data_IF_860654909656
#
_entry.id   IF_860654909656
#
_cell.length_a   1.000
_cell.length_b   1.000
_cell.length_c   1.000
_cell.angle_alpha   90.00
_cell.angle_beta   90.00
_cell.angle_gamma   90.00
#
_symmetry.space_group_name_H-M   'P 1'
#
loop_
_entity.id
_entity.type
_entity.pdbx_description
1 polymer ?
#
# COMPACT_ATOMS: atom_id res chain seq x y z
N UNK A 1 -6.14 5.39 23.10
CA UNK A 1 -5.84 4.11 23.34
C UNK A 1 -5.35 3.79 24.65
N UNK A 2 -5.13 4.98 25.40
CA UNK A 2 -3.83 4.64 26.83
C UNK A 2 -2.52 4.79 26.36
N UNK A 3 -1.79 3.79 27.36
CA UNK A 3 -0.28 3.46 27.00
C UNK A 3 -0.01 2.22 26.08
N UNK A 4 0.40 2.28 24.62
CA UNK A 4 0.43 1.44 23.67
C UNK A 4 1.92 1.05 23.08
N UNK A 5 1.92 -0.39 22.98
CA UNK A 5 3.34 -0.43 22.79
C UNK A 5 3.26 -0.06 20.70
N UNK A 6 4.24 0.12 20.37
CA UNK A 6 4.93 0.10 18.85
C UNK A 6 3.30 -0.57 17.92
N UNK A 7 4.11 -1.90 18.33
CA UNK A 7 3.20 -2.96 17.73
C UNK A 7 1.53 -2.77 17.90
N UNK A 8 1.23 -2.41 18.82
CA UNK A 8 -0.35 -2.37 19.42
C UNK A 8 -0.79 -1.35 18.41
N UNK A 9 0.01 0.47 18.86
CA UNK A 9 0.02 1.07 17.65
C UNK A 9 -0.47 1.09 16.23
N UNK A 10 0.51 0.27 15.74
CA UNK A 10 0.16 -0.11 14.19
C UNK A 10 -0.93 -1.39 14.51
N UNK A 11 -1.04 -2.02 15.02
CA UNK A 11 -2.44 -3.29 14.61
C UNK A 11 -3.66 -2.20 14.99
N UNK A 12 -3.94 -1.45 16.11
CA UNK A 12 -4.98 -0.73 16.18
C UNK A 12 -5.22 1.07 15.56
N UNK A 13 -3.97 1.05 14.61
CA UNK A 13 -4.21 1.96 13.84
C UNK A 13 -4.09 3.52 14.88
N UNK A 14 -3.13 3.56 15.82
CA UNK A 14 -3.53 4.82 16.79
C UNK A 14 -2.60 5.53 16.05
N UNK A 15 -3.83 6.87 15.62
CA UNK A 15 -3.08 8.14 15.21
C UNK A 15 -2.05 9.03 15.84
N UNK A 16 -2.83 8.77 17.39
CA UNK A 16 -2.10 9.74 18.17
C UNK A 16 -0.33 8.92 18.53
N UNK A 17 -0.02 7.93 18.33
CA UNK A 17 1.14 7.59 18.75
C UNK A 17 1.56 8.02 17.41
N UNK A 18 1.24 7.88 16.21
CA UNK A 18 1.84 8.15 14.99
C UNK A 18 1.93 9.39 14.98
N UNK A 19 1.03 10.35 15.74
CA UNK A 19 1.56 11.81 15.29
C UNK A 19 2.99 12.16 16.06
N UNK A 20 3.06 11.33 17.84
CA UNK A 20 3.84 12.06 18.03
C UNK A 20 5.30 11.04 17.28
N UNK A 21 5.14 9.74 16.69
CA UNK A 21 6.53 9.21 15.98
C UNK A 21 6.89 10.40 14.99
N UNK A 22 5.72 10.98 14.17
CA UNK A 22 6.30 11.94 13.35
C UNK A 22 6.51 12.95 13.37
N UNK A 23 6.15 13.67 14.94
CA UNK A 23 6.86 14.81 15.76
C UNK A 23 8.45 14.58 16.03
N UNK A 24 9.02 13.14 16.28
CA UNK A 24 10.34 12.63 16.89
C UNK A 24 11.37 12.43 16.16
N UNK A 25 10.77 12.55 14.81
CA UNK A 25 11.64 11.79 13.41
C UNK A 25 12.17 12.97 13.29
N UNK A 26 13.43 12.87 12.31
CA UNK A 26 14.21 13.82 11.83
C UNK A 26 13.54 13.94 10.43
N UNK A 27 12.92 15.50 10.07
CA UNK A 27 12.40 15.46 8.50
C UNK A 27 13.52 14.83 7.48
N UNK A 28 14.88 15.21 7.43
CA UNK A 28 15.58 14.52 6.72
C UNK A 28 15.66 12.77 5.95
N UNK A 29 15.82 12.40 7.35
CA UNK A 29 15.17 10.88 7.75
C UNK A 29 14.12 10.56 7.04
N UNK A 30 13.16 11.32 7.37
CA UNK A 30 12.04 10.50 7.10
C UNK A 30 11.63 11.02 5.68
N UNK A 31 12.17 11.79 4.79
CA UNK A 31 12.50 12.10 3.08
C UNK A 31 12.92 10.90 2.48
N UNK A 32 13.68 11.09 3.55
CA UNK A 32 15.09 9.88 2.92
C UNK A 32 14.18 8.03 2.67
N UNK A 33 13.64 8.19 4.31
CA UNK A 33 12.60 6.60 3.85
C UNK A 33 11.52 6.99 2.61
N UNK A 34 11.12 7.77 2.47
CA UNK A 34 9.81 8.18 1.42
C UNK A 34 10.95 8.06 0.46
N UNK A 35 11.82 8.43 -0.02
CA UNK A 35 12.46 8.17 -1.50
C UNK A 35 12.61 7.20 -1.66
N UNK A 36 13.62 6.09 -0.73
CA UNK A 36 13.97 4.76 -0.54
C UNK A 36 13.04 3.84 -1.16
N UNK A 37 11.37 4.00 -0.27
CA UNK A 37 9.99 3.56 -0.72
C UNK A 37 10.08 3.95 -1.97
N UNK A 38 10.44 4.48 -2.96
CA UNK A 38 10.20 5.18 -4.76
C UNK A 38 9.17 6.56 -4.39
N UNK A 39 9.00 7.20 -3.34
CA UNK A 39 7.97 8.44 -3.22
C UNK A 39 8.63 9.35 -4.34
N UNK A 40 8.08 10.04 -5.26
CA UNK A 40 8.81 10.85 -5.92
C UNK A 40 9.59 10.22 -7.07
N UNK A 41 10.10 9.15 -7.21
CA UNK A 41 10.60 8.36 -8.12
C UNK A 41 9.57 7.70 -9.37
N UNK A 42 10.14 7.48 -10.81
CA UNK A 42 9.32 6.37 -11.34
C UNK A 42 9.39 5.34 -10.58
N UNK A 43 8.05 4.28 -10.86
CA UNK A 43 7.86 3.09 -10.51
C UNK A 43 8.29 2.56 -11.67
N UNK A 44 9.15 1.55 -11.13
CA UNK A 44 9.24 -0.19 -12.07
C UNK A 44 8.06 -0.37 -12.42
N UNK A 45 7.62 -1.30 -13.74
CA UNK A 45 6.90 -1.71 -14.51
C UNK A 45 7.15 -2.05 -16.19
N UNK A 46 7.20 -3.21 -16.61
CA UNK A 46 7.30 -3.17 -17.93
C UNK A 46 6.46 -3.00 -18.83
N UNK A 47 5.16 -3.45 -18.67
CA UNK A 47 4.59 -3.49 -19.31
C UNK A 47 2.73 -2.38 -19.15
N UNK A 48 3.34 -1.73 -18.02
CA UNK A 48 2.18 -0.66 -17.45
C UNK A 48 3.29 0.70 -17.48
N UNK A 49 2.32 1.23 -17.48
CA UNK A 49 3.14 3.48 -17.45
C UNK A 49 2.70 3.92 -16.31
N UNK A 50 2.93 3.62 -14.35
CA UNK A 50 2.55 3.98 -13.19
C UNK A 50 2.64 4.97 -13.44
N UNK A 51 1.78 5.99 -12.39
CA UNK A 51 1.50 6.93 -11.55
C UNK A 51 2.42 6.88 -10.81
N UNK A 52 3.15 8.56 -10.77
CA UNK A 52 4.55 8.97 -9.95
C UNK A 52 3.38 9.14 -8.57
N UNK A 53 3.86 8.07 -7.38
CA UNK A 53 3.27 9.05 -6.63
C UNK A 53 4.36 9.93 -5.93
N UNK A 54 3.47 11.20 -5.16
CA UNK A 54 4.10 11.75 -4.14
C UNK A 54 4.11 12.06 -2.65
N UNK A 55 5.59 12.46 -2.08
CA UNK A 55 5.54 13.01 -0.79
C UNK A 55 6.08 14.40 -0.76
N UNK A 56 5.04 15.20 -0.23
CA UNK A 56 5.13 16.35 -0.11
C UNK A 56 5.80 17.27 0.96
N UNK A 57 6.58 16.78 2.25
CA UNK A 57 7.09 17.35 3.24
C UNK A 57 7.98 17.68 3.25
N UNK A 58 7.85 19.45 3.21
CA UNK A 58 9.13 20.10 3.10
C UNK A 58 9.83 20.24 4.57
N UNK A 59 11.62 20.68 4.46
CA UNK A 59 12.37 20.82 5.42
C UNK A 59 11.68 21.47 6.75
N UNK A 60 10.88 22.89 6.17
CA UNK A 60 10.61 23.70 6.98
C UNK A 60 9.17 23.20 7.46
N UNK A 61 8.23 22.10 7.44
CA UNK A 61 7.23 21.82 7.91
C UNK A 61 6.85 22.33 9.16
N UNK A 62 5.42 22.33 9.48
CA UNK A 62 5.16 22.51 10.51
C UNK A 62 4.65 21.34 11.38
N UNK A 63 4.71 21.44 13.06
CA UNK A 63 4.23 20.30 13.60
C UNK A 63 3.00 19.77 12.70
N UNK A 64 2.14 20.31 12.69
CA UNK A 64 0.65 20.17 12.25
C UNK A 64 1.04 19.59 10.48
N UNK A 65 1.55 19.68 9.93
CA UNK A 65 2.24 18.92 8.58
C UNK A 65 3.09 17.78 8.89
N UNK A 66 3.53 17.24 10.07
CA UNK A 66 4.36 16.26 10.09
C UNK A 66 3.50 15.45 10.57
N UNK A 67 2.26 15.99 11.52
CA UNK A 67 1.73 14.50 12.16
C UNK A 67 0.70 14.41 11.13
N UNK A 68 0.21 15.12 9.79
CA UNK A 68 -0.46 14.58 9.33
C UNK A 68 0.18 13.70 8.10
N UNK A 69 0.98 13.90 8.49
CA UNK A 69 1.92 13.41 6.93
C UNK A 69 2.28 11.58 8.02
N UNK A 70 2.53 11.94 9.02
CA UNK A 70 2.61 10.85 9.94
C UNK A 70 1.37 9.66 10.48
N UNK A 71 0.10 10.25 10.01
CA UNK A 71 -0.59 9.51 9.84
C UNK A 71 -1.30 9.10 8.99
N UNK A 72 -0.98 9.24 7.59
CA UNK A 72 -0.89 8.64 6.42
C UNK A 72 -2.12 9.42 5.81
N UNK A 73 -2.55 10.95 6.26
CA UNK A 73 -3.01 12.33 5.90
C UNK A 73 -2.34 13.00 5.24
N UNK A 74 -2.62 14.70 5.16
CA UNK A 74 -2.09 15.62 4.33
C UNK A 74 -1.68 15.93 2.84
N UNK A 75 -0.70 16.16 2.51
CA UNK A 75 -0.70 16.40 0.65
C UNK A 75 0.39 15.12 0.26
N UNK A 76 0.79 14.13 0.98
CA UNK A 76 0.98 12.71 0.29
C UNK A 76 0.34 12.04 -0.66
N UNK A 77 0.14 12.17 -1.42
CA UNK A 77 -0.46 11.19 -2.87
C UNK A 77 0.42 9.78 -2.90
N UNK A 78 -0.35 8.61 -3.19
CA UNK A 78 0.00 7.39 -3.35
C UNK A 78 -0.86 6.19 -4.03
N UNK A 79 -0.43 6.00 -5.29
CA UNK A 79 -1.14 4.96 -5.92
C UNK A 79 -1.53 3.40 -5.61
N UNK A 80 -2.67 2.75 -5.86
CA UNK A 80 -2.56 1.64 -5.46
C UNK A 80 -1.37 0.67 -5.89
N UNK A 81 -1.32 0.93 -7.34
CA UNK A 81 -0.12 0.20 -7.31
C UNK A 81 1.43 0.66 -6.93
N UNK A 82 1.62 1.36 -6.38
CA UNK A 82 2.73 2.09 -5.97
C UNK A 82 2.91 1.13 -4.69
N UNK A 83 1.51 1.22 -3.80
CA UNK A 83 1.19 0.34 -2.38
C UNK A 83 1.71 -1.00 -2.33
N UNK A 84 0.89 -1.81 -3.58
CA UNK A 84 1.31 -3.03 -3.82
C UNK A 84 2.73 -3.22 -3.99
N UNK A 85 3.60 -2.61 -4.49
CA UNK A 85 4.98 -2.85 -5.11
C UNK A 85 5.40 -2.41 -3.55
N UNK A 86 5.38 -1.76 -2.86
CA UNK A 86 5.87 -1.80 -1.17
C UNK A 86 5.66 -2.74 -0.28
N UNK A 87 4.30 -3.25 -0.39
CA UNK A 87 3.80 -4.36 0.17
C UNK A 87 4.64 -5.56 -0.81
N UNK A 88 4.72 -6.09 -1.79
CA UNK A 88 4.97 -6.94 -2.37
C UNK A 88 6.24 -7.12 -1.55
N UNK A 89 7.90 -6.00 -1.62
CA UNK A 89 8.71 -6.01 -1.08
C UNK A 89 8.71 -6.10 0.42
N UNK A 90 7.74 -6.10 1.03
CA UNK A 90 7.79 -6.54 2.52
C UNK A 90 7.47 -8.16 2.94
N UNK A 91 6.90 -8.34 1.73
CA UNK A 91 6.93 -9.42 1.92
C UNK A 91 7.83 -10.68 1.05
N UNK A 92 8.38 -9.98 0.21
CA UNK A 92 9.80 -10.72 -0.06
C UNK A 92 10.84 -10.46 0.33
N UNK A 93 11.25 -9.85 1.15
CA UNK A 93 12.09 -9.73 2.53
C UNK A 93 13.08 -8.41 2.32
N UNK A 94 11.97 -7.31 2.13
CA UNK A 94 12.67 -6.19 1.64
C UNK A 94 13.21 -5.89 0.33
N UNK A 95 13.39 -6.74 -0.78
CA UNK A 95 13.53 -6.95 -2.21
C UNK A 95 12.77 -6.60 -2.96
N UNK A 96 12.30 -5.37 -3.58
CA UNK A 96 11.57 -5.41 -5.04
C UNK A 96 11.56 -6.21 -5.87
N UNK A 97 10.71 -7.11 -6.94
CA UNK A 97 10.76 -7.49 -7.82
C UNK A 97 10.28 -6.32 -9.24
N UNK A 98 10.85 -6.57 -10.09
CA UNK A 98 10.26 -5.76 -11.49
C UNK A 98 8.55 -6.48 -12.23
N UNK A 99 7.75 -6.08 -11.76
CA UNK A 99 6.51 -6.47 -12.17
C UNK A 99 6.34 -6.32 -13.37
N UNK A 100 5.79 -7.84 -13.82
CA UNK A 100 5.18 -7.67 -15.71
C UNK A 100 3.71 -8.42 -16.05
N UNK A 101 3.64 -8.30 -16.85
CA UNK A 101 1.78 -8.71 -17.25
C UNK A 101 2.31 -9.80 -18.24
N UNK A 102 3.24 -9.42 -19.51
CA UNK A 102 2.69 -10.59 -20.50
C UNK A 102 4.13 -11.35 -20.16
N UNK A 103 3.71 -12.44 -19.37
CA UNK A 103 4.71 -13.94 -19.12
C UNK A 103 5.39 -14.17 -20.77
N UNK A 104 4.54 -14.66 -21.69
CA UNK A 104 5.66 -14.89 -23.20
C UNK A 104 4.93 -14.19 -24.46
N UNK A 105 5.33 -14.22 -25.08
CA UNK A 105 5.21 -13.68 -26.61
C UNK A 105 5.43 -14.84 -27.72
N UNK A 106 4.54 -15.60 -28.40
CA UNK A 106 4.75 -16.21 -29.33
C UNK A 106 4.28 -16.02 -30.69
N UNK A 107 5.41 -16.91 -31.72
CA UNK A 107 4.66 -16.20 -32.73
C UNK A 107 3.65 -16.78 -33.62
N UNK A 108 3.35 -17.22 -34.98
CA UNK A 108 2.26 -17.75 -35.68
C UNK A 108 2.39 -19.08 -35.52
N UNK A 109 3.62 -19.62 -35.15
CA UNK A 109 3.78 -21.03 -35.52
C UNK A 109 4.25 -21.63 -33.89
N UNK A 110 3.85 -20.92 -32.64
CA UNK A 110 3.95 -21.55 -31.38
C UNK A 110 5.20 -21.03 -31.13
N UNK A 111 6.24 -20.59 -31.72
CA UNK A 111 7.81 -20.51 -31.60
C UNK A 111 7.67 -19.26 -30.05
N UNK A 112 8.36 -19.54 -29.17
CA UNK A 112 8.78 -18.31 -28.20
C UNK A 112 9.64 -17.08 -28.51
N UNK A 113 9.08 -16.14 -28.63
CA UNK A 113 9.76 -14.91 -29.30
C UNK A 113 10.31 -13.72 -28.08
N UNK A 114 10.00 -13.96 -27.11
CA UNK A 114 9.75 -13.22 -25.97
C UNK A 114 9.29 -13.94 -24.67
N UNK A 115 10.37 -14.25 -23.52
CA UNK A 115 9.95 -14.88 -21.95
C UNK A 115 10.38 -14.06 -21.13
N UNK A 116 9.15 -13.60 -20.23
CA UNK A 116 9.68 -12.98 -19.04
C UNK A 116 10.69 -13.73 -17.89
N UNK A 117 11.50 -13.11 -17.42
CA UNK A 117 12.08 -13.96 -16.31
C UNK A 117 11.87 -13.37 -15.33
N UNK A 118 11.65 -13.14 -14.10
CA UNK A 118 11.67 -12.69 -12.36
C UNK A 118 12.94 -11.89 -12.34
N UNK A 119 13.07 -10.05 -12.39
CA UNK A 119 13.87 -9.52 -12.37
C UNK A 119 14.08 -8.47 -10.58
N UNK A 120 15.16 -8.57 -10.41
CA UNK A 120 14.98 -8.13 -9.05
C UNK A 120 15.01 -6.14 -9.72
N UNK A 121 14.46 -5.50 -9.14
CA UNK A 121 14.71 -4.12 -8.87
C UNK A 121 15.60 -3.67 -8.48
N UNK A 122 15.99 -4.07 -6.80
CA UNK A 122 16.78 -3.83 -5.71
C UNK A 122 16.09 -3.89 -4.91
N UNK A 123 16.57 -3.87 -3.59
CA UNK A 123 16.24 -3.56 -2.10
C UNK A 123 15.18 -2.24 -1.65
N UNK A 124 14.02 -2.11 -0.94
CA UNK A 124 13.40 -1.17 -0.82
C UNK A 124 13.80 -0.62 0.80
N UNK A 125 13.95 -1.71 1.55
CA UNK A 125 14.61 -1.87 2.87
C UNK A 125 15.34 -2.91 3.47
N UNK A 126 15.77 -2.93 4.31
CA UNK A 126 16.72 -4.18 4.78
C UNK A 126 15.59 -5.72 5.30
N UNK A 127 16.29 -6.90 5.00
CA UNK A 127 15.35 -8.14 5.51
C UNK A 127 15.13 -7.65 7.08
N UNK A 128 15.70 -7.07 8.41
CA UNK A 128 15.42 -7.63 9.48
C UNK A 128 13.89 -6.16 9.43
N UNK A 129 13.96 -4.85 9.04
CA UNK A 129 12.88 -4.05 8.65
C UNK A 129 11.63 -4.75 8.21
N UNK A 130 11.41 -5.42 6.70
CA UNK A 130 10.67 -5.97 6.28
C UNK A 130 9.90 -7.14 6.84
N UNK A 131 11.23 -8.42 7.81
CA UNK A 131 10.63 -8.93 9.22
C UNK A 131 9.64 -8.13 10.09
N UNK A 132 9.94 -7.09 10.46
CA UNK A 132 9.33 -6.45 11.44
C UNK A 132 8.08 -5.93 11.39
N UNK A 133 8.06 -5.57 9.80
CA UNK A 133 7.21 -4.86 9.33
C UNK A 133 5.67 -5.80 9.07
N UNK A 134 6.44 -7.13 8.34
CA UNK A 134 5.55 -8.14 8.44
C UNK A 134 5.02 -8.80 9.76
N UNK A 135 5.57 -8.63 10.98
CA UNK A 135 5.15 -9.01 12.38
C UNK A 135 3.78 -8.21 12.55
N UNK A 136 3.94 -6.84 11.99
CA UNK A 136 3.52 -5.35 12.67
C UNK A 136 1.94 -5.83 11.37
N UNK A 137 2.13 -6.35 11.03
CA UNK A 137 1.30 -6.03 9.21
C UNK A 137 -0.16 -7.61 9.81
N UNK A 138 0.99 -8.71 10.50
CA UNK A 138 0.30 -10.18 11.33
C UNK A 138 -0.47 -9.79 12.25
N UNK A 139 -0.10 -8.69 13.15
CA UNK A 139 -0.81 -7.69 14.38
C UNK A 139 -2.11 -7.51 14.45
N UNK A 140 -2.37 -6.39 13.25
CA UNK A 140 -3.28 -6.17 12.08
C UNK A 140 -4.56 -6.96 11.71
N UNK A 141 -3.72 -7.98 11.37
CA UNK A 141 -5.03 -9.13 11.06
C UNK A 141 -5.46 -10.11 12.00
N UNK A 142 -4.72 -10.63 13.04
CA UNK A 142 -4.67 -11.44 14.12
C UNK A 142 -5.50 -10.58 14.96
N UNK A 143 -5.95 -9.53 15.16
CA UNK A 143 -6.24 -8.58 16.67
C UNK A 143 -6.73 -7.38 16.32
N UNK A 144 -5.98 -6.88 15.35
CA UNK A 144 -6.34 -5.63 15.06
C UNK A 144 -7.17 -5.31 14.15
N UNK A 145 -7.27 -3.82 13.39
CA UNK A 145 -8.09 -3.21 12.46
C UNK A 145 -8.71 -4.25 11.40
N UNK A 146 -7.65 -5.42 10.90
CA UNK A 146 -7.87 -6.25 9.86
C UNK A 146 -8.29 -7.83 10.49
N UNK A 147 -9.06 -8.07 11.68
CA UNK A 147 -9.34 -8.99 12.42
C UNK A 147 -10.29 -9.47 11.40
N UNK A 148 -11.26 -9.58 10.52
CA UNK A 148 -12.03 -10.21 9.76
C UNK A 148 -11.42 -11.21 9.31
N UNK A 149 -9.98 -11.44 9.37
CA UNK A 149 -9.11 -12.35 8.48
C UNK A 149 -8.75 -13.64 9.88
N UNK A 150 -9.31 -12.94 11.24
CA UNK A 150 -9.06 -14.22 11.98
C UNK A 150 -9.84 -15.49 11.93
N UNK A 151 -9.32 -16.30 12.14
CA UNK A 151 -9.56 -17.76 11.78
C UNK A 151 -10.05 -18.00 10.23
N UNK A 152 -9.45 -17.80 9.01
CA UNK A 152 -9.17 -18.00 7.88
C UNK A 152 -8.18 -19.16 7.76
N UNK A 153 -8.32 -19.85 6.52
CA UNK A 153 -7.22 -21.37 6.85
C UNK A 153 -5.87 -20.65 5.83
N UNK A 154 -5.94 -19.31 5.54
CA UNK A 154 -4.66 -18.97 5.48
C UNK A 154 -4.22 -17.43 6.17
N UNK A 155 -2.69 -17.64 6.15
CA UNK A 155 -2.52 -16.35 7.50
C UNK A 155 -2.24 -15.18 6.04
N UNK A 156 -2.33 -14.35 6.86
CA UNK A 156 -2.89 -12.42 6.48
C UNK A 156 -1.45 -12.02 7.10
N UNK A 157 -0.73 -11.34 6.54
CA UNK A 157 -0.42 -9.87 6.95
C UNK A 157 -0.78 -8.61 5.87
N UNK A 158 -1.22 -7.71 6.96
CA UNK A 158 -2.21 -6.54 6.00
C UNK A 158 -2.24 -5.25 7.10
N UNK A 159 -2.61 -4.01 6.34
CA UNK A 159 -2.66 -2.68 7.10
C UNK A 159 -3.83 -1.78 6.41
N UNK A 160 -4.57 -1.48 7.58
CA UNK A 160 -6.08 -1.36 6.76
C UNK A 160 -5.76 0.28 6.60
N UNK A 161 -6.58 1.34 5.61
CA UNK A 161 -6.13 2.78 6.22
C UNK A 161 -7.40 3.16 6.12
N UNK A 162 -7.34 4.77 6.20
CA UNK A 162 -9.17 5.94 6.17
C UNK A 162 -8.36 6.85 5.42
N UNK A 163 -8.53 7.79 4.15
CA UNK A 163 -8.18 8.92 3.84
C UNK A 163 -9.35 9.52 3.55
N UNK A 164 -9.11 10.85 4.58
CA UNK A 164 -10.17 11.94 4.30
C UNK A 164 -10.56 12.57 2.87
N UNK A 165 -11.64 12.89 2.37
CA UNK A 165 -11.31 13.64 1.03
C UNK A 165 -11.31 14.89 1.36
N UNK A 166 -10.02 15.40 0.54
CA UNK A 166 -9.89 17.24 0.38
C UNK A 166 -11.67 17.39 -0.71
N UNK A 167 -11.98 18.22 -0.35
CA UNK A 167 -12.71 19.38 -1.58
C UNK A 167 -12.18 19.58 -2.85
N UNK A 168 -11.11 19.28 -3.62
CA UNK A 168 -10.78 19.32 -5.22
C UNK A 168 -9.69 18.21 -5.78
N UNK A 169 -10.12 16.67 -5.15
CA UNK A 169 -8.96 16.03 -5.78
C UNK A 169 -9.50 15.21 -7.00
N UNK A 170 -8.64 15.73 -8.29
CA UNK A 170 -8.93 14.76 -8.98
C UNK A 170 -8.02 13.45 -8.82
N UNK A 171 -8.21 12.36 -8.75
CA UNK A 171 -7.27 11.31 -8.49
C UNK A 171 -6.89 10.56 -10.06
N UNK A 172 -5.82 10.48 -10.14
CA UNK A 172 -5.35 9.84 -11.58
C UNK A 172 -5.02 8.49 -11.04
N UNK A 173 -6.05 7.62 -11.51
CA UNK A 173 -5.93 6.16 -11.45
C UNK A 173 -4.62 5.27 -12.34
N UNK A 174 -4.60 5.78 -13.59
CA UNK A 174 -3.97 4.61 -14.41
C UNK A 174 -3.74 5.70 -15.49
N UNK A 175 -2.35 5.72 -16.49
CA UNK A 175 -2.72 6.06 -18.29
C UNK A 175 -2.51 4.71 -18.54
N UNK A 176 -3.49 4.79 -19.81
CA UNK A 176 -3.73 3.96 -20.69
C UNK A 176 -3.04 5.02 -22.24
N UNK A 177 -2.46 4.40 -23.12
CA UNK A 177 -1.97 5.03 -23.81
C UNK A 177 -1.68 6.14 -23.99
N UNK A 178 -1.28 6.88 -23.04
CA UNK A 178 -0.43 8.16 -22.80
C UNK A 178 -1.55 9.22 -22.27
N UNK A 179 -3.20 8.52 -22.02
CA UNK A 179 -4.04 9.03 -21.48
C UNK A 179 -4.37 9.32 -19.99
N UNK A 180 -4.35 10.01 -19.39
CA UNK A 180 -4.57 9.67 -17.60
C UNK A 180 -6.01 9.60 -17.78
N UNK A 181 -6.22 8.57 -16.75
CA UNK A 181 -7.32 7.92 -16.10
C UNK A 181 -7.92 8.40 -14.87
N UNK A 182 -8.70 9.36 -15.01
CA UNK A 182 -9.19 10.49 -13.41
C UNK A 182 -10.29 9.98 -13.22
N UNK A 183 -10.38 9.31 -11.40
CA UNK A 183 -11.75 9.58 -11.21
C UNK A 183 -11.64 11.46 -10.57
N UNK A 184 -13.02 11.89 -11.28
CA UNK A 184 -13.45 13.20 -10.85
C UNK A 184 -14.81 12.92 -9.66
N UNK A 185 -14.26 13.97 -8.83
CA UNK A 185 -15.37 13.70 -7.47
C UNK A 185 -16.04 15.43 -7.31
N UNK A 186 -16.88 14.98 -8.04
CA UNK A 186 -17.79 16.69 -7.90
C UNK A 186 -18.16 16.28 -6.76
N UNK A 187 -18.22 17.78 -6.22
CA UNK A 187 -18.29 17.92 -4.81
C UNK A 187 -18.32 17.30 -3.55
N UNK A 188 -16.90 16.97 -2.92
CA UNK A 188 -17.21 16.83 -2.05
C UNK A 188 -18.00 16.52 -0.52
N UNK A 189 -18.76 15.80 -0.31
CA UNK A 189 -19.25 15.37 0.99
C UNK A 189 -18.38 14.90 1.95
N UNK A 190 -17.74 16.01 2.70
CA UNK A 190 -16.53 15.48 3.63
C UNK A 190 -17.02 14.40 4.73
N UNK A 191 -18.18 13.83 4.40
CA UNK A 191 -18.23 12.35 5.18
C UNK A 191 -18.04 11.57 4.90
N UNK A 192 -17.43 11.27 3.59
CA UNK A 192 -17.07 10.45 3.02
C UNK A 192 -15.72 10.06 2.86
N UNK A 193 -15.09 9.08 3.13
CA UNK A 193 -13.40 8.65 2.76
C UNK A 193 -13.31 7.32 2.24
N UNK A 194 -12.09 7.06 1.61
CA UNK A 194 -11.75 6.15 0.90
C UNK A 194 -11.17 5.26 2.09
N UNK A 195 -12.01 4.48 1.96
CA UNK A 195 -10.93 2.90 2.64
C UNK A 195 -9.92 1.98 1.65
N UNK A 196 -8.96 1.77 2.70
CA UNK A 196 -7.51 1.32 2.06
C UNK A 196 -7.42 0.11 2.83
N UNK A 197 -6.74 -0.96 2.34
CA UNK A 197 -6.58 -2.26 2.90
C UNK A 197 -4.72 -2.55 1.39
N UNK A 198 -4.09 -2.86 2.46
CA UNK A 198 -2.55 -3.33 1.52
C UNK A 198 -2.45 -4.70 2.51
N UNK A 199 -2.17 -6.18 1.90
CA UNK A 199 -1.61 -7.01 2.31
C UNK A 199 -0.97 -8.23 1.75
N UNK A 200 -0.90 -8.73 2.24
CA UNK A 200 -0.32 -10.60 1.37
C UNK A 200 -0.36 -11.66 1.93
N UNK A 201 -0.75 -12.73 1.43
CA UNK A 201 -0.96 -14.11 1.69
C UNK A 201 0.12 -15.26 1.17
N UNK A 202 0.24 -16.18 1.69
CA UNK A 202 0.36 -16.82 2.82
C UNK A 202 1.90 -15.92 3.49
N UNK A 203 1.62 -15.78 4.81
CA UNK A 203 2.30 -14.82 5.76
C UNK A 203 3.77 -15.54 5.21
N UNK A 204 4.05 -16.78 5.37
CA UNK A 204 5.06 -17.93 6.02
C UNK A 204 6.10 -17.48 4.68
N UNK A 205 4.74 -18.29 3.05
CA UNK A 205 5.31 -18.40 1.72
C UNK A 205 4.20 -17.74 0.70
N UNK A 206 4.77 -16.16 0.85
CA UNK A 206 4.35 -15.11 0.53
C UNK A 206 3.53 -15.57 -1.17
N UNK A 207 2.37 -15.58 -1.42
CA UNK A 207 1.76 -16.31 -2.83
C UNK A 207 1.04 -14.57 -3.90
N UNK A 208 0.24 -14.31 -2.81
CA UNK A 208 -0.47 -13.08 -3.30
C UNK A 208 0.26 -11.80 -2.33
N UNK A 209 0.14 -10.93 -3.30
CA UNK A 209 0.00 -8.82 -2.77
C UNK A 209 -0.80 -8.31 -3.34
N UNK A 210 -1.78 -8.05 -2.13
CA UNK A 210 -3.41 -7.17 -3.02
C UNK A 210 -2.95 -5.94 -2.14
N UNK A 211 -3.46 -4.45 -2.71
CA UNK A 211 -4.19 -3.54 -2.40
C UNK A 211 -5.36 -3.05 -2.85
N UNK A 212 -6.58 -2.60 -1.87
CA UNK A 212 -7.55 -2.39 -2.30
C UNK A 212 -8.22 -1.05 -1.88
N UNK A 213 -8.60 -0.11 -2.63
CA UNK A 213 -9.76 0.76 -2.04
C UNK A 213 -10.92 0.64 -2.80
N UNK A 214 -11.93 1.01 -1.78
CA UNK A 214 -13.02 1.43 -2.10
C UNK A 214 -13.25 3.09 -1.79
N UNK A 215 -13.66 3.65 -2.93
CA UNK A 215 -13.77 4.73 -2.73
C UNK A 215 -14.77 5.77 -2.53
N UNK A 216 -15.38 6.63 -1.62
CA UNK A 216 -16.23 7.52 -1.14
C UNK A 216 -16.69 6.24 -0.43
N UNK A 217 -15.78 5.33 0.54
CA UNK A 217 -16.74 4.50 1.50
C UNK A 217 -17.39 5.52 2.90
N UNK A 218 -18.83 5.20 2.68
CA UNK A 218 -20.02 6.20 3.75
C UNK A 218 -19.39 4.81 5.16
N UNK A 219 -18.94 4.18 4.76
CA UNK A 219 -18.77 3.30 6.52
C UNK A 219 -19.51 1.55 6.20
N UNK A 220 -20.16 2.04 4.81
CA UNK A 220 -20.53 0.11 4.24
C UNK A 220 -19.81 -0.60 4.17
N UNK A 221 -18.71 -0.14 3.35
CA UNK A 221 -18.29 -1.50 2.46
C UNK A 221 -16.54 -0.99 2.84
N UNK A 222 -15.90 -2.02 3.51
CA UNK A 222 -14.69 -1.46 3.49
C UNK A 222 -13.57 -2.45 2.76
N UNK A 223 -12.54 -1.46 2.36
CA UNK A 223 -11.61 -2.51 1.77
C UNK A 223 -10.76 -3.61 2.29
N UNK A 224 -10.68 -3.71 3.88
CA UNK A 224 -10.44 -5.08 3.96
C UNK A 224 -11.67 -5.95 4.20
N UNK A 225 -12.56 -5.72 3.71
CA UNK A 225 -14.02 -7.18 3.51
C UNK A 225 -13.98 -7.17 2.33
N UNK A 226 -13.72 -6.51 1.64
CA UNK A 226 -13.36 -7.14 0.10
C UNK A 226 -11.89 -7.76 -0.29
N UNK A 227 -10.94 -7.57 0.37
CA UNK A 227 -9.70 -8.02 0.31
C UNK A 227 -10.26 -9.34 1.00
N UNK A 228 -10.56 -9.46 1.65
CA UNK A 228 -10.98 -11.11 1.94
C UNK A 228 -12.03 -11.85 1.28
N UNK A 229 -13.15 -11.20 1.15
CA UNK A 229 -13.77 -11.86 -0.58
C UNK A 229 -12.72 -12.18 -1.54
N UNK A 230 -12.08 -11.62 -1.96
CA UNK A 230 -10.62 -11.84 -2.81
C UNK A 230 -10.22 -13.26 -2.67
N UNK A 231 -9.13 -12.87 -1.24
CA UNK A 231 -8.46 -14.18 -0.75
C UNK A 231 -9.35 -15.14 -0.17
N UNK A 232 -10.00 -15.18 0.02
CA UNK A 232 -11.52 -16.36 -0.03
C UNK A 232 -11.61 -16.72 -1.29
N UNK A 233 -11.95 -16.17 -2.45
CA UNK A 233 -12.08 -16.83 -3.39
C UNK A 233 -10.99 -17.36 -4.13
N UNK A 234 -9.74 -16.95 -3.73
CA UNK A 234 -8.11 -17.13 -4.56
C UNK A 234 -8.31 -19.04 -3.61
N UNK A 235 -8.20 -19.06 -2.13
CA UNK A 235 -7.76 -20.15 -1.64
C UNK A 235 -9.09 -21.29 -1.02
N UNK A 236 -9.92 -20.49 -1.36
CA UNK A 236 -11.83 -21.74 -1.32
C UNK A 236 -11.99 -22.29 -2.95
N UNK A 237 -12.26 -21.78 -3.57
CA UNK A 237 -12.86 -21.59 -5.31
C UNK A 237 -11.56 -22.43 -5.68
N UNK A 238 -10.81 -22.71 -5.79
CA UNK A 238 -9.41 -23.57 -6.81
C UNK A 238 -9.40 -24.58 -7.07
#
# INVERSE_FOLDING_TARGET
HGTVSLADSFAYSCNSSFCNIGLSLDISSYRGTARDLLFNKSLPGNDISPVKSSFSLKSGASASDRMMTAMGQGETQVSPYHMVLITSAIANGGNLMRPYLVEQVTNYTGSIVREASPDSYGSLMTSQEAAQLKEYMQDVTDYGTGSVFSGSGYSVAGKTGTTNLNRTTKVVLCKIDGVDIYAEYADGDSSKNHSWFVGFSDVDNPELAICVIVEQSDGGTRAVDVAKEILDSYYYNQ
#
